data_IF_203352841034
#
_entry.id   IF_203352841034
#
_cell.length_a   1.000
_cell.length_b   1.000
_cell.length_c   1.000
_cell.angle_alpha   90.00
_cell.angle_beta   90.00
_cell.angle_gamma   90.00
#
_symmetry.space_group_name_H-M   'P 1'
#
loop_
_entity.id
_entity.type
_entity.pdbx_description
1 polymer ?
2 non-polymer ?
3 water ?
#
# COMPACT_ATOMS: atom_id res chain seq x y z
N UNK A 20 13.96 8.11 6.40
CA UNK A 20 13.81 8.65 5.01
C UNK A 20 13.25 7.58 4.04
N UNK A 21 12.01 7.79 3.58
CA UNK A 21 11.30 6.79 2.76
C UNK A 21 11.06 7.21 1.31
N UNK A 22 10.94 6.21 0.44
CA UNK A 22 10.60 6.41 -0.95
C UNK A 22 9.46 5.49 -1.34
N UNK A 23 8.23 6.03 -1.44
CA UNK A 23 7.11 5.25 -1.96
C UNK A 23 7.23 5.03 -3.45
N UNK A 24 7.06 3.78 -3.86
CA UNK A 24 7.15 3.35 -5.25
C UNK A 24 5.86 2.62 -5.59
N UNK A 25 5.31 2.86 -6.77
CA UNK A 25 4.12 2.13 -7.22
C UNK A 25 4.49 1.24 -8.39
N UNK A 26 3.79 0.12 -8.52
CA UNK A 26 4.11 -0.84 -9.54
C UNK A 26 2.87 -1.61 -9.96
N UNK A 27 2.88 -2.08 -11.21
CA UNK A 27 1.72 -2.71 -11.81
C UNK A 27 1.92 -4.14 -12.27
N UNK A 28 0.84 -4.91 -12.16
CA UNK A 28 0.75 -6.22 -12.76
C UNK A 28 -0.07 -6.15 -14.04
N UNK A 29 0.56 -6.27 -15.21
CA UNK A 29 -0.22 -6.49 -16.43
C UNK A 29 -0.04 -7.93 -16.89
N UNK A 30 -1.09 -8.47 -17.50
CA UNK A 30 -1.13 -9.90 -17.78
C UNK A 30 -1.58 -10.14 -19.20
N UNK A 31 -1.11 -11.24 -19.80
CA UNK A 31 -1.38 -11.53 -21.21
C UNK A 31 -1.42 -13.02 -21.45
N UNK A 32 -2.64 -13.55 -21.48
CA UNK A 32 -2.89 -14.99 -21.55
C UNK A 32 -2.06 -15.73 -20.50
N UNK A 33 -2.06 -15.22 -19.26
CA UNK A 33 -1.34 -15.84 -18.15
C UNK A 33 0.02 -15.25 -17.84
N UNK A 34 0.78 -14.89 -18.87
CA UNK A 34 2.09 -14.28 -18.70
C UNK A 34 1.96 -12.94 -18.00
N UNK A 35 3.09 -12.39 -17.56
CA UNK A 35 3.10 -11.11 -16.85
C UNK A 35 4.22 -10.21 -17.40
N UNK A 36 4.01 -8.90 -17.31
CA UNK A 36 4.92 -7.93 -17.89
C UNK A 36 6.02 -7.55 -16.92
N UNK A 37 7.26 -7.81 -17.32
CA UNK A 37 8.42 -7.29 -16.61
C UNK A 37 9.30 -6.46 -17.56
N UNK A 38 9.99 -5.48 -17.00
CA UNK A 38 10.93 -4.69 -17.77
C UNK A 38 12.33 -4.77 -17.19
N UNK A 39 13.32 -4.68 -18.06
CA UNK A 39 14.69 -4.76 -17.61
C UNK A 39 15.28 -3.38 -17.37
N UNK A 40 15.66 -3.12 -16.12
CA UNK A 40 16.26 -1.85 -15.71
C UNK A 40 17.36 -1.40 -16.68
N UNK A 41 17.32 -0.11 -17.07
CA UNK A 41 18.20 0.44 -18.11
C UNK A 41 19.68 0.15 -17.84
N UNK A 42 20.31 -0.62 -18.73
CA UNK A 42 21.72 -0.96 -18.63
C UNK A 42 22.55 0.32 -18.73
N UNK A 43 22.74 0.92 -17.56
CA UNK A 43 23.08 2.33 -17.42
C UNK A 43 23.63 2.54 -16.01
N UNK A 44 24.01 3.77 -15.67
CA UNK A 44 24.48 4.10 -14.31
C UNK A 44 23.42 3.94 -13.20
N UNK A 45 22.34 3.23 -13.54
CA UNK A 45 21.28 2.88 -12.59
C UNK A 45 21.48 1.48 -11.99
N UNK A 46 20.55 1.08 -11.13
CA UNK A 46 20.59 -0.18 -10.40
C UNK A 46 20.19 -1.36 -11.31
N UNK A 47 20.90 -1.47 -12.43
CA UNK A 47 20.46 -2.19 -13.63
C UNK A 47 20.75 -3.68 -13.68
N UNK A 48 20.38 -4.29 -14.81
CA UNK A 48 20.44 -5.73 -15.00
C UNK A 48 19.13 -6.40 -14.61
N UNK A 49 18.50 -5.89 -13.56
CA UNK A 49 17.36 -6.52 -12.92
C UNK A 49 16.06 -6.32 -13.68
N UNK A 50 15.22 -7.35 -13.66
CA UNK A 50 13.88 -7.28 -14.18
C UNK A 50 12.95 -6.84 -13.07
N UNK A 51 11.90 -6.10 -13.43
CA UNK A 51 11.03 -5.50 -12.45
C UNK A 51 9.66 -5.25 -13.05
N UNK A 52 8.70 -4.91 -12.22
CA UNK A 52 7.37 -4.58 -12.71
C UNK A 52 7.33 -3.11 -13.09
N UNK A 53 6.67 -2.79 -14.21
CA UNK A 53 6.62 -1.40 -14.64
C UNK A 53 6.04 -0.53 -13.55
N UNK A 54 6.57 0.67 -13.40
CA UNK A 54 6.07 1.61 -12.39
C UNK A 54 7.14 2.63 -12.08
N UNK A 55 7.14 3.16 -10.86
CA UNK A 55 8.09 4.19 -10.47
C UNK A 55 7.68 4.92 -9.21
N UNK A 56 8.33 6.05 -8.94
CA UNK A 56 8.13 6.78 -7.70
C UNK A 56 6.85 7.59 -7.72
N UNK A 57 6.22 7.73 -6.55
CA UNK A 57 5.13 8.68 -6.38
C UNK A 57 5.76 10.06 -6.27
N UNK A 58 5.35 11.00 -7.12
CA UNK A 58 5.81 12.37 -6.99
C UNK A 58 4.93 13.09 -6.00
N UNK A 59 5.42 14.19 -5.44
CA UNK A 59 4.65 15.03 -4.53
C UNK A 59 3.31 15.43 -5.12
N UNK A 60 2.27 15.31 -4.32
CA UNK A 60 0.94 15.72 -4.76
C UNK A 60 0.08 14.58 -5.27
N UNK A 61 0.68 13.59 -5.94
CA UNK A 61 -0.14 12.55 -6.57
C UNK A 61 -0.55 11.36 -5.69
N UNK A 62 -1.80 10.93 -5.87
CA UNK A 62 -2.23 9.63 -5.33
C UNK A 62 -1.40 8.52 -5.98
N UNK A 63 -1.30 7.35 -5.31
CA UNK A 63 -0.63 6.17 -5.89
C UNK A 63 -1.08 5.86 -7.30
N UNK A 64 -2.38 5.97 -7.54
CA UNK A 64 -2.96 5.68 -8.85
C UNK A 64 -2.45 6.65 -9.92
N UNK A 65 -2.46 7.94 -9.59
CA UNK A 65 -2.02 8.95 -10.54
C UNK A 65 -0.59 8.68 -10.94
N UNK A 66 0.24 8.43 -9.93
CA UNK A 66 1.67 8.16 -10.15
C UNK A 66 1.86 6.93 -11.02
N UNK A 67 1.02 5.93 -10.84
CA UNK A 67 1.17 4.70 -11.61
C UNK A 67 0.63 4.81 -13.04
N UNK A 68 -0.52 5.46 -13.21
CA UNK A 68 -1.02 5.70 -14.56
C UNK A 68 0.01 6.49 -15.33
N UNK A 69 0.56 7.52 -14.70
CA UNK A 69 1.62 8.34 -15.31
C UNK A 69 2.83 7.49 -15.68
N UNK A 70 3.33 6.70 -14.73
CA UNK A 70 4.54 5.89 -14.97
C UNK A 70 4.34 4.82 -16.04
N UNK A 71 3.14 4.25 -16.07
CA UNK A 71 2.83 3.26 -17.09
C UNK A 71 2.77 3.90 -18.48
N UNK A 72 2.40 5.19 -18.53
CA UNK A 72 2.38 5.92 -19.79
C UNK A 72 3.81 6.27 -20.27
N UNK A 73 4.62 6.87 -19.40
CA UNK A 73 5.98 7.20 -19.80
C UNK A 73 6.88 6.00 -20.09
N UNK A 74 6.74 4.93 -19.30
CA UNK A 74 7.55 3.71 -19.51
C UNK A 74 7.08 2.85 -20.67
N UNK A 75 5.75 2.77 -20.85
CA UNK A 75 5.13 1.81 -21.75
C UNK A 75 4.39 2.43 -22.93
N UNK A 76 4.02 3.69 -22.80
CA UNK A 76 3.26 4.38 -23.84
C UNK A 76 1.80 3.98 -23.87
N UNK A 77 1.30 3.43 -22.77
CA UNK A 77 -0.10 3.01 -22.69
C UNK A 77 -0.90 3.92 -21.77
N UNK A 78 -2.19 4.07 -22.05
CA UNK A 78 -3.09 4.74 -21.13
C UNK A 78 -3.77 3.70 -20.26
N UNK A 79 -3.27 3.52 -19.05
CA UNK A 79 -3.78 2.48 -18.16
C UNK A 79 -4.78 2.97 -17.14
N UNK A 80 -5.78 2.15 -16.86
CA UNK A 80 -6.62 2.33 -15.68
C UNK A 80 -6.02 1.48 -14.58
N UNK A 81 -5.83 2.08 -13.40
CA UNK A 81 -5.25 1.38 -12.24
C UNK A 81 -6.35 0.67 -11.47
N UNK A 82 -6.20 -0.64 -11.31
CA UNK A 82 -7.19 -1.45 -10.59
C UNK A 82 -6.87 -1.55 -9.11
N UNK A 83 -7.27 -2.69 -8.54
CA UNK A 83 -7.23 -2.93 -7.11
C UNK A 83 -5.80 -3.11 -6.60
N UNK A 84 -5.56 -2.60 -5.40
CA UNK A 84 -4.27 -2.68 -4.71
C UNK A 84 -4.09 -4.10 -4.20
N UNK A 85 -2.96 -4.71 -4.52
CA UNK A 85 -2.72 -6.12 -4.15
C UNK A 85 -1.75 -6.36 -2.98
N UNK A 86 -0.68 -5.57 -2.95
CA UNK A 86 0.43 -5.79 -2.05
C UNK A 86 1.12 -4.51 -1.67
N UNK A 87 1.69 -4.52 -0.47
CA UNK A 87 2.63 -3.50 -0.04
C UNK A 87 3.76 -4.19 0.68
N UNK A 88 4.99 -3.80 0.38
CA UNK A 88 6.12 -4.27 1.14
C UNK A 88 7.16 -3.15 1.34
N UNK A 89 8.09 -3.37 2.26
CA UNK A 89 9.18 -2.43 2.46
C UNK A 89 10.50 -3.14 2.26
N UNK A 90 11.56 -2.37 2.05
CA UNK A 90 12.91 -2.93 1.92
C UNK A 90 13.91 -1.87 2.35
N UNK A 91 15.03 -2.32 2.90
CA UNK A 91 16.07 -1.39 3.37
C UNK A 91 17.37 -1.52 2.59
N UNK A 92 18.03 -0.38 2.38
CA UNK A 92 19.44 -0.33 1.99
C UNK A 92 20.21 0.27 3.15
N UNK A 93 19.88 -0.15 4.37
CA UNK A 93 20.48 0.41 5.57
C UNK A 93 19.97 1.80 5.90
N UNK A 94 20.24 2.76 5.01
CA UNK A 94 19.80 4.13 5.17
C UNK A 94 18.57 4.48 4.30
N UNK A 95 18.44 3.80 3.17
CA UNK A 95 17.37 4.06 2.21
C UNK A 95 16.15 3.17 2.49
N UNK A 96 14.97 3.78 2.54
CA UNK A 96 13.73 3.04 2.75
C UNK A 96 12.81 3.06 1.54
N UNK A 97 12.55 1.88 0.98
CA UNK A 97 11.63 1.73 -0.16
C UNK A 97 10.32 1.06 0.24
N UNK A 98 9.20 1.74 0.01
CA UNK A 98 7.87 1.14 0.19
C UNK A 98 7.25 0.95 -1.17
N UNK A 99 6.86 -0.28 -1.50
CA UNK A 99 6.31 -0.60 -2.82
C UNK A 99 4.84 -1.01 -2.74
N UNK A 100 3.98 -0.29 -3.46
CA UNK A 100 2.59 -0.66 -3.62
C UNK A 100 2.39 -1.32 -4.99
N UNK A 101 1.84 -2.54 -4.99
CA UNK A 101 1.58 -3.25 -6.23
C UNK A 101 0.09 -3.23 -6.55
N UNK A 102 -0.24 -2.83 -7.78
CA UNK A 102 -1.63 -2.70 -8.23
C UNK A 102 -1.92 -3.58 -9.44
N UNK A 103 -3.15 -4.05 -9.54
CA UNK A 103 -3.55 -4.89 -10.64
C UNK A 103 -3.95 -3.96 -11.78
N UNK A 104 -3.29 -4.08 -12.91
CA UNK A 104 -3.69 -3.33 -14.08
C UNK A 104 -4.41 -4.25 -15.07
N UNK A 105 -5.74 -4.15 -15.07
CA UNK A 105 -6.58 -4.97 -15.91
C UNK A 105 -6.88 -4.32 -17.27
N UNK A 106 -6.98 -2.99 -17.29
CA UNK A 106 -7.46 -2.28 -18.48
C UNK A 106 -6.52 -1.16 -18.91
N UNK A 107 -6.28 -1.08 -20.23
CA UNK A 107 -5.41 -0.08 -20.82
C UNK A 107 -5.61 0.05 -22.33
N UNK A 108 -5.09 1.14 -22.90
CA UNK A 108 -5.20 1.39 -24.31
C UNK A 108 -3.84 1.21 -24.97
N UNK A 109 -3.81 0.43 -26.05
CA UNK A 109 -2.59 0.22 -26.79
C UNK A 109 -1.82 -0.97 -26.28
N UNK A 110 -0.65 -1.19 -26.87
CA UNK A 110 0.25 -2.25 -26.46
C UNK A 110 1.55 -1.63 -25.99
N UNK A 111 2.09 -2.12 -24.86
CA UNK A 111 3.32 -1.66 -24.25
C UNK A 111 4.52 -1.67 -25.20
N UNK A 112 5.19 -0.53 -25.28
CA UNK A 112 6.40 -0.37 -26.08
C UNK A 112 7.55 -0.09 -25.12
N UNK A 113 8.73 -0.61 -25.43
CA UNK A 113 9.92 -0.35 -24.63
C UNK A 113 10.41 1.09 -24.81
N UNK A 114 10.12 1.92 -23.80
CA UNK A 114 10.37 3.36 -23.86
C UNK A 114 11.43 3.74 -22.83
N UNK A 115 11.32 3.13 -21.64
CA UNK A 115 12.26 3.35 -20.54
C UNK A 115 13.18 2.14 -20.33
N UNK A 116 12.57 0.95 -20.24
CA UNK A 116 13.34 -0.29 -20.06
C UNK A 116 14.06 -0.67 -21.35
N UNK A 117 15.28 -1.16 -21.21
CA UNK A 117 16.05 -1.58 -22.37
C UNK A 117 15.66 -3.00 -22.81
N UNK A 118 14.58 -3.50 -22.21
CA UNK A 118 13.87 -4.68 -22.70
C UNK A 118 12.59 -4.88 -21.89
N UNK A 119 11.56 -5.38 -22.59
CA UNK A 119 10.30 -5.74 -21.98
C UNK A 119 9.95 -7.15 -22.41
N UNK A 120 9.34 -7.91 -21.49
CA UNK A 120 8.96 -9.27 -21.76
C UNK A 120 7.71 -9.65 -21.04
N UNK A 121 6.88 -10.42 -21.75
CA UNK A 121 5.81 -11.18 -21.12
C UNK A 121 6.40 -12.53 -20.76
N UNK A 122 6.45 -12.83 -19.46
CA UNK A 122 6.97 -14.13 -19.03
C UNK A 122 5.93 -14.94 -18.28
N UNK A 123 6.04 -16.26 -18.37
CA UNK A 123 5.33 -17.13 -17.45
C UNK A 123 5.71 -16.71 -16.04
N UNK A 124 4.72 -16.43 -15.18
CA UNK A 124 5.01 -15.95 -13.83
C UNK A 124 5.96 -16.86 -13.06
N UNK A 125 6.01 -18.15 -13.41
CA UNK A 125 6.92 -19.11 -12.77
C UNK A 125 8.37 -18.70 -12.95
N UNK A 126 8.64 -18.07 -14.08
CA UNK A 126 10.00 -17.71 -14.46
C UNK A 126 10.61 -16.70 -13.47
N UNK A 127 9.76 -15.96 -12.77
CA UNK A 127 10.21 -15.09 -11.69
C UNK A 127 11.13 -15.78 -10.67
N UNK A 128 10.97 -17.09 -10.52
CA UNK A 128 11.78 -17.79 -9.54
C UNK A 128 13.26 -17.77 -9.92
N UNK A 129 13.53 -17.79 -11.22
CA UNK A 129 14.90 -17.73 -11.71
C UNK A 129 15.17 -16.50 -12.59
N UNK A 130 14.47 -15.40 -12.31
CA UNK A 130 14.83 -14.12 -12.88
C UNK A 130 15.49 -13.29 -11.83
N UNK A 131 16.48 -12.50 -12.22
CA UNK A 131 17.07 -11.52 -11.31
C UNK A 131 16.13 -10.36 -11.12
N UNK A 132 15.47 -10.33 -9.96
CA UNK A 132 14.52 -9.27 -9.64
C UNK A 132 14.99 -8.52 -8.38
N UNK A 133 14.48 -7.29 -8.13
CA UNK A 133 14.81 -6.62 -6.86
C UNK A 133 14.60 -7.51 -5.65
N UNK A 134 15.57 -7.51 -4.74
CA UNK A 134 15.48 -8.28 -3.49
C UNK A 134 14.16 -8.02 -2.75
N UNK A 135 13.68 -6.77 -2.83
CA UNK A 135 12.37 -6.36 -2.29
C UNK A 135 11.23 -7.23 -2.85
N UNK A 136 11.33 -7.59 -4.13
CA UNK A 136 10.38 -8.52 -4.75
C UNK A 136 10.62 -10.00 -4.36
N UNK A 137 11.88 -10.44 -4.36
CA UNK A 137 12.19 -11.85 -4.02
C UNK A 137 11.76 -12.26 -2.60
N UNK A 138 11.97 -11.35 -1.64
CA UNK A 138 11.62 -11.58 -0.24
C UNK A 138 10.13 -11.90 -0.03
N UNK A 139 9.29 -11.41 -0.95
CA UNK A 139 7.84 -11.62 -0.91
C UNK A 139 7.31 -12.25 -2.21
N UNK A 140 8.14 -13.05 -2.87
CA UNK A 140 7.75 -13.67 -4.16
C UNK A 140 6.48 -14.54 -4.03
N UNK A 141 6.35 -15.10 -2.86
CA UNK A 141 5.26 -15.95 -2.44
C UNK A 141 3.95 -15.16 -2.35
N UNK A 142 4.04 -13.98 -1.74
CA UNK A 142 2.91 -13.05 -1.64
C UNK A 142 2.49 -12.57 -3.02
N UNK A 143 3.47 -12.28 -3.86
CA UNK A 143 3.23 -11.85 -5.24
C UNK A 143 2.47 -12.90 -6.03
N UNK A 144 2.90 -14.15 -5.94
CA UNK A 144 2.23 -15.25 -6.64
C UNK A 144 0.76 -15.36 -6.30
N UNK A 145 0.44 -15.26 -5.00
CA UNK A 145 -0.95 -15.27 -4.56
C UNK A 145 -1.71 -14.09 -5.17
N UNK A 146 -1.15 -12.90 -5.03
CA UNK A 146 -1.76 -11.69 -5.57
C UNK A 146 -2.00 -11.78 -7.08
N UNK A 147 -1.25 -12.65 -7.75
CA UNK A 147 -1.42 -12.94 -9.17
C UNK A 147 -2.43 -14.05 -9.47
N UNK A 148 -3.00 -14.65 -8.43
CA UNK A 148 -3.90 -15.81 -8.57
C UNK A 148 -3.15 -17.06 -8.99
N UNK A 149 -2.12 -17.42 -8.22
CA UNK A 149 -1.29 -18.61 -8.50
C UNK A 149 -0.82 -19.28 -7.20
N UNK A 150 -0.06 -20.37 -7.32
CA UNK A 150 0.45 -21.10 -6.15
C UNK A 150 1.98 -21.23 -6.13
N UNK A 151 2.59 -20.86 -5.00
CA UNK A 151 4.04 -20.94 -4.81
C UNK A 151 4.48 -22.38 -4.56
N UNK B 20 9.91 13.90 0.33
CA UNK B 20 10.02 13.46 1.75
C UNK B 20 8.70 12.86 2.28
N UNK B 21 8.70 11.54 2.47
CA UNK B 21 7.50 10.80 2.85
C UNK B 21 7.55 10.15 4.23
N UNK B 22 6.37 10.04 4.85
CA UNK B 22 6.19 9.34 6.10
C UNK B 22 5.11 8.27 5.88
N UNK B 23 5.51 7.00 5.75
CA UNK B 23 4.54 5.91 5.65
C UNK B 23 3.87 5.65 6.99
N UNK B 24 2.57 5.50 6.96
CA UNK B 24 1.77 5.29 8.16
C UNK B 24 0.98 4.01 7.93
N UNK B 25 0.77 3.22 8.99
CA UNK B 25 -0.12 2.08 8.94
C UNK B 25 -1.26 2.29 9.93
N UNK B 26 -2.43 1.73 9.57
CA UNK B 26 -3.65 1.89 10.34
C UNK B 26 -4.48 0.64 10.17
N UNK B 27 -5.25 0.32 11.20
CA UNK B 27 -6.05 -0.92 11.19
C UNK B 27 -7.54 -0.73 11.35
N UNK B 28 -8.29 -1.64 10.73
CA UNK B 28 -9.72 -1.71 10.92
C UNK B 28 -10.03 -2.83 11.88
N UNK B 29 -10.47 -2.48 13.08
CA UNK B 29 -11.00 -3.48 14.01
C UNK B 29 -12.50 -3.27 14.05
N UNK B 30 -13.25 -4.35 14.19
CA UNK B 30 -14.68 -4.27 14.24
C UNK B 30 -15.28 -5.00 15.42
N UNK B 31 -16.48 -4.60 15.80
CA UNK B 31 -17.20 -5.18 16.92
C UNK B 31 -18.69 -5.06 16.62
N UNK B 32 -19.31 -6.18 16.28
CA UNK B 32 -20.71 -6.24 15.87
C UNK B 32 -21.10 -5.13 14.88
N UNK B 33 -20.22 -4.89 13.91
CA UNK B 33 -20.46 -3.86 12.90
C UNK B 33 -19.73 -2.55 13.13
N UNK B 34 -19.69 -2.11 14.39
CA UNK B 34 -18.97 -0.89 14.79
C UNK B 34 -17.48 -0.99 14.52
N UNK B 35 -16.83 0.14 14.34
CA UNK B 35 -15.40 0.18 14.04
C UNK B 35 -14.66 0.98 15.11
N UNK B 36 -13.39 0.66 15.32
CA UNK B 36 -12.58 1.32 16.33
C UNK B 36 -11.86 2.52 15.79
N UNK B 37 -12.16 3.67 16.39
CA UNK B 37 -11.40 4.90 16.17
C UNK B 37 -10.83 5.37 17.53
N UNK B 38 -9.75 6.13 17.51
CA UNK B 38 -9.23 6.73 18.74
C UNK B 38 -9.04 8.23 18.66
N UNK B 39 -9.19 8.90 19.80
CA UNK B 39 -9.08 10.35 19.81
C UNK B 39 -7.65 10.82 20.09
N UNK B 40 -7.04 11.45 19.09
CA UNK B 40 -5.70 12.03 19.20
C UNK B 40 -5.52 12.84 20.48
N UNK B 41 -4.34 12.72 21.13
CA UNK B 41 -4.11 13.38 22.41
C UNK B 41 -3.64 14.85 22.31
N UNK B 42 -2.46 15.08 21.74
CA UNK B 42 -1.87 16.42 21.66
C UNK B 42 -1.77 16.92 20.21
N UNK B 47 -4.69 16.11 16.18
CA UNK B 47 -4.88 16.78 17.46
C UNK B 47 -6.36 17.11 17.71
N UNK B 48 -7.03 16.26 18.49
CA UNK B 48 -8.48 16.35 18.70
C UNK B 48 -9.27 15.49 17.71
N UNK B 49 -8.61 15.16 16.60
CA UNK B 49 -9.18 14.34 15.55
C UNK B 49 -9.28 12.88 15.96
N UNK B 50 -10.26 12.19 15.38
CA UNK B 50 -10.42 10.77 15.52
C UNK B 50 -9.71 10.09 14.34
N UNK B 51 -9.21 8.88 14.57
CA UNK B 51 -8.39 8.20 13.59
C UNK B 51 -8.40 6.72 13.88
N UNK B 52 -7.99 5.94 12.89
CA UNK B 52 -7.87 4.52 13.12
C UNK B 52 -6.53 4.23 13.80
N UNK B 53 -6.51 3.32 14.78
CA UNK B 53 -5.27 3.02 15.49
C UNK B 53 -4.16 2.61 14.53
N UNK B 54 -2.93 3.00 14.84
CA UNK B 54 -1.77 2.64 14.02
C UNK B 54 -0.68 3.65 14.28
N UNK B 55 0.24 3.82 13.33
CA UNK B 55 1.35 4.74 13.49
C UNK B 55 2.38 4.59 12.39
N UNK B 56 3.55 5.22 12.57
CA UNK B 56 4.59 5.23 11.54
C UNK B 56 5.33 3.90 11.48
N UNK B 57 5.71 3.48 10.27
CA UNK B 57 6.63 2.36 10.10
C UNK B 57 8.03 2.80 10.51
N UNK B 58 8.66 2.08 11.43
CA UNK B 58 10.04 2.36 11.79
C UNK B 58 10.97 1.74 10.75
N UNK B 59 12.20 2.24 10.70
CA UNK B 59 13.26 1.65 9.90
C UNK B 59 13.36 0.14 10.15
N UNK B 60 13.32 -0.63 9.08
CA UNK B 60 13.54 -2.06 9.18
C UNK B 60 12.30 -2.92 9.14
N UNK B 61 11.18 -2.42 9.65
CA UNK B 61 9.96 -3.23 9.75
C UNK B 61 9.09 -3.26 8.49
N UNK B 62 8.53 -4.43 8.21
CA UNK B 62 7.42 -4.55 7.26
C UNK B 62 6.21 -3.76 7.78
N UNK B 63 5.28 -3.37 6.88
CA UNK B 63 4.05 -2.69 7.31
C UNK B 63 3.29 -3.44 8.40
N UNK B 64 3.20 -4.76 8.26
CA UNK B 64 2.55 -5.62 9.25
C UNK B 64 3.21 -5.54 10.61
N UNK B 65 4.55 -5.59 10.64
CA UNK B 65 5.28 -5.55 11.90
C UNK B 65 5.01 -4.23 12.59
N UNK B 66 5.06 -3.15 11.81
CA UNK B 66 4.84 -1.81 12.31
C UNK B 66 3.43 -1.73 12.91
N UNK B 67 2.47 -2.35 12.24
CA UNK B 67 1.10 -2.25 12.69
C UNK B 67 0.82 -3.08 13.94
N UNK B 68 1.25 -4.35 13.96
CA UNK B 68 1.06 -5.16 15.16
C UNK B 68 1.71 -4.47 16.35
N UNK B 69 2.84 -3.80 16.11
CA UNK B 69 3.55 -3.12 17.18
C UNK B 69 2.73 -1.94 17.67
N UNK B 70 2.24 -1.12 16.75
CA UNK B 70 1.49 0.09 17.09
C UNK B 70 0.17 -0.25 17.78
N UNK B 71 -0.48 -1.30 17.30
CA UNK B 71 -1.70 -1.80 17.91
C UNK B 71 -1.43 -2.22 19.35
N UNK B 72 -0.30 -2.90 19.55
CA UNK B 72 0.10 -3.32 20.90
C UNK B 72 0.34 -2.14 21.83
N UNK B 73 1.20 -1.20 21.44
CA UNK B 73 1.51 -0.10 22.34
C UNK B 73 0.38 0.93 22.48
N UNK B 74 -0.46 1.06 21.46
CA UNK B 74 -1.64 1.95 21.56
C UNK B 74 -2.83 1.29 22.28
N UNK B 75 -3.03 0.00 22.03
CA UNK B 75 -4.26 -0.68 22.45
C UNK B 75 -4.05 -1.74 23.51
N UNK B 76 -2.82 -2.23 23.61
CA UNK B 76 -2.50 -3.28 24.55
C UNK B 76 -3.00 -4.63 24.08
N UNK B 77 -3.28 -4.76 22.79
CA UNK B 77 -3.70 -6.06 22.24
C UNK B 77 -2.59 -6.74 21.44
N UNK B 78 -2.73 -8.04 21.29
CA UNK B 78 -1.80 -8.81 20.50
C UNK B 78 -2.53 -9.15 19.20
N UNK B 79 -2.36 -8.28 18.21
CA UNK B 79 -3.13 -8.41 16.98
C UNK B 79 -2.39 -9.14 15.87
N UNK B 80 -3.13 -9.98 15.13
CA UNK B 80 -2.69 -10.49 13.85
C UNK B 80 -3.14 -9.52 12.75
N UNK B 81 -2.27 -9.25 11.77
CA UNK B 81 -2.57 -8.27 10.72
C UNK B 81 -3.06 -8.94 9.45
N UNK B 82 -4.28 -8.58 9.05
CA UNK B 82 -4.92 -9.19 7.87
C UNK B 82 -4.62 -8.50 6.55
N UNK B 83 -5.52 -8.73 5.59
CA UNK B 83 -5.45 -8.23 4.23
C UNK B 83 -5.27 -6.72 4.19
N UNK B 84 -4.44 -6.28 3.25
CA UNK B 84 -4.28 -4.88 2.95
C UNK B 84 -5.50 -4.40 2.17
N UNK B 85 -6.12 -3.30 2.64
CA UNK B 85 -7.36 -2.80 2.02
C UNK B 85 -7.19 -1.57 1.12
N UNK B 86 -6.45 -0.57 1.60
CA UNK B 86 -6.34 0.70 0.92
C UNK B 86 -4.99 1.33 1.14
N UNK B 87 -4.62 2.19 0.19
CA UNK B 87 -3.52 3.10 0.37
C UNK B 87 -3.91 4.46 -0.16
N UNK B 88 -3.55 5.51 0.55
CA UNK B 88 -3.75 6.85 0.05
C UNK B 88 -2.58 7.74 0.42
N UNK B 89 -2.47 8.89 -0.24
CA UNK B 89 -1.45 9.88 0.12
C UNK B 89 -2.10 11.19 0.52
N UNK B 90 -1.36 12.05 1.22
CA UNK B 90 -1.84 13.39 1.58
C UNK B 90 -0.65 14.30 1.86
N UNK B 91 -0.80 15.57 1.53
CA UNK B 91 0.23 16.56 1.80
C UNK B 91 -0.23 17.57 2.86
N UNK B 92 0.61 17.79 3.87
CA UNK B 92 0.45 18.89 4.82
C UNK B 92 1.66 19.80 4.69
N UNK B 93 1.72 20.56 3.59
CA UNK B 93 2.85 21.44 3.31
C UNK B 93 3.90 20.72 2.50
N UNK B 94 5.14 20.71 3.00
CA UNK B 94 6.21 19.89 2.43
C UNK B 94 6.22 18.47 3.00
N UNK B 95 5.27 18.21 3.93
CA UNK B 95 5.13 16.90 4.59
C UNK B 95 4.19 16.02 3.77
N UNK B 96 4.64 14.83 3.41
CA UNK B 96 3.80 13.89 2.67
C UNK B 96 3.61 12.58 3.40
N UNK B 97 2.35 12.23 3.67
CA UNK B 97 2.04 10.95 4.33
C UNK B 97 1.44 9.93 3.36
N UNK B 98 1.86 8.68 3.51
CA UNK B 98 1.26 7.58 2.78
C UNK B 98 0.68 6.63 3.81
N UNK B 99 -0.63 6.42 3.80
CA UNK B 99 -1.31 5.57 4.78
C UNK B 99 -1.72 4.25 4.14
N UNK B 100 -1.37 3.14 4.79
CA UNK B 100 -1.81 1.81 4.38
C UNK B 100 -2.80 1.32 5.41
N UNK B 101 -3.99 0.91 4.98
CA UNK B 101 -5.03 0.44 5.90
C UNK B 101 -5.20 -1.06 5.76
N UNK B 102 -5.22 -1.74 6.91
CA UNK B 102 -5.25 -3.19 6.97
C UNK B 102 -6.44 -3.66 7.81
N UNK B 103 -7.02 -4.77 7.39
CA UNK B 103 -8.14 -5.36 8.10
C UNK B 103 -7.54 -6.14 9.25
N UNK B 104 -8.06 -5.91 10.45
CA UNK B 104 -7.65 -6.64 11.63
C UNK B 104 -8.83 -7.47 12.13
N UNK B 105 -8.77 -8.77 11.87
CA UNK B 105 -9.81 -9.69 12.28
C UNK B 105 -9.50 -10.34 13.63
N UNK B 106 -8.22 -10.57 13.92
CA UNK B 106 -7.81 -11.41 15.03
C UNK B 106 -6.87 -10.73 16.01
N UNK B 107 -7.19 -10.85 17.30
CA UNK B 107 -6.37 -10.27 18.36
C UNK B 107 -6.64 -10.91 19.71
N UNK B 108 -5.74 -10.69 20.65
CA UNK B 108 -5.91 -11.20 22.02
C UNK B 108 -6.20 -10.06 22.96
N UNK B 109 -7.23 -10.21 23.78
CA UNK B 109 -7.61 -9.18 24.74
C UNK B 109 -8.57 -8.16 24.18
N UNK B 110 -8.83 -7.12 24.98
CA UNK B 110 -9.70 -6.03 24.59
C UNK B 110 -8.93 -4.74 24.65
N UNK B 111 -9.06 -3.90 23.61
CA UNK B 111 -8.37 -2.63 23.50
C UNK B 111 -8.67 -1.70 24.65
N UNK B 112 -7.62 -1.13 25.22
CA UNK B 112 -7.75 -0.11 26.24
C UNK B 112 -6.98 1.13 25.81
N UNK B 113 -7.45 2.29 26.24
CA UNK B 113 -6.83 3.56 25.88
C UNK B 113 -5.49 3.76 26.59
N UNK B 114 -4.41 3.42 25.90
CA UNK B 114 -3.06 3.61 26.42
C UNK B 114 -2.49 4.94 25.96
N UNK B 115 -2.91 5.40 24.79
CA UNK B 115 -2.36 6.62 24.19
C UNK B 115 -3.37 7.70 23.76
N UNK B 116 -4.48 7.27 23.15
CA UNK B 116 -5.59 8.17 22.86
C UNK B 116 -6.33 8.49 24.15
N UNK B 117 -6.67 9.76 24.36
CA UNK B 117 -7.45 10.13 25.55
C UNK B 117 -8.91 9.64 25.48
N UNK B 118 -9.27 9.00 24.37
CA UNK B 118 -10.50 8.24 24.26
C UNK B 118 -10.44 7.23 23.12
N UNK B 119 -11.14 6.11 23.31
CA UNK B 119 -11.36 5.09 22.29
C UNK B 119 -12.86 4.84 22.19
N UNK B 120 -13.36 4.69 20.97
CA UNK B 120 -14.76 4.41 20.78
C UNK B 120 -15.01 3.41 19.67
N UNK B 121 -15.96 2.52 19.96
CA UNK B 121 -16.55 1.70 18.91
C UNK B 121 -17.71 2.52 18.39
N UNK B 122 -17.63 2.97 17.14
CA UNK B 122 -18.71 3.74 16.55
C UNK B 122 -19.33 3.04 15.36
N UNK B 123 -20.59 3.33 15.09
CA UNK B 123 -21.20 2.99 13.82
C UNK B 123 -20.44 3.67 12.69
N UNK B 124 -20.00 2.91 11.69
CA UNK B 124 -19.17 3.49 10.62
C UNK B 124 -19.84 4.69 9.93
N UNK B 125 -21.17 4.73 9.91
CA UNK B 125 -21.89 5.86 9.30
C UNK B 125 -21.47 7.16 10.00
N UNK B 126 -21.11 7.05 11.27
CA UNK B 126 -20.74 8.20 12.08
C UNK B 126 -19.47 8.91 11.60
N UNK B 127 -18.59 8.20 10.90
CA UNK B 127 -17.41 8.83 10.29
C UNK B 127 -17.75 10.08 9.49
N UNK B 128 -18.96 10.12 8.94
CA UNK B 128 -19.36 11.20 8.07
C UNK B 128 -19.41 12.50 8.85
N UNK B 129 -19.65 12.40 10.16
CA UNK B 129 -19.72 13.56 11.02
C UNK B 129 -18.84 13.45 12.27
N UNK B 130 -17.74 12.71 12.14
CA UNK B 130 -16.64 12.79 13.08
C UNK B 130 -15.55 13.62 12.45
N UNK B 131 -14.80 14.34 13.28
CA UNK B 131 -13.63 15.06 12.80
C UNK B 131 -12.45 14.12 12.58
N UNK B 132 -12.20 13.75 11.33
CA UNK B 132 -11.14 12.78 11.00
C UNK B 132 -10.04 13.44 10.14
N UNK B 133 -8.84 12.83 10.05
CA UNK B 133 -7.81 13.38 9.18
C UNK B 133 -8.35 13.62 7.78
N UNK B 134 -8.04 14.78 7.22
CA UNK B 134 -8.42 15.10 5.85
C UNK B 134 -8.02 14.00 4.88
N UNK B 135 -6.88 13.35 5.16
CA UNK B 135 -6.42 12.18 4.39
C UNK B 135 -7.47 11.06 4.37
N UNK B 136 -8.13 10.82 5.51
CA UNK B 136 -9.26 9.90 5.60
C UNK B 136 -10.55 10.47 4.98
N UNK B 137 -10.84 11.75 5.26
CA UNK B 137 -12.03 12.42 4.73
C UNK B 137 -12.16 12.33 3.20
N UNK B 138 -11.04 12.50 2.51
CA UNK B 138 -11.03 12.58 1.05
C UNK B 138 -11.27 11.24 0.38
N UNK B 139 -11.07 10.16 1.12
CA UNK B 139 -11.25 8.81 0.59
C UNK B 139 -12.28 8.02 1.41
N UNK B 140 -13.14 8.76 2.11
CA UNK B 140 -14.14 8.16 2.99
C UNK B 140 -14.97 7.07 2.31
N UNK B 141 -15.28 7.29 1.04
CA UNK B 141 -16.03 6.34 0.23
C UNK B 141 -15.27 5.03 0.03
N UNK B 142 -13.98 5.15 -0.31
CA UNK B 142 -13.11 4.01 -0.49
C UNK B 142 -13.02 3.19 0.80
N UNK B 143 -12.95 3.91 1.92
CA UNK B 143 -12.94 3.30 3.24
C UNK B 143 -14.19 2.47 3.48
N UNK B 144 -15.35 3.04 3.11
CA UNK B 144 -16.63 2.35 3.29
C UNK B 144 -16.69 1.01 2.55
N UNK B 145 -16.33 1.02 1.27
CA UNK B 145 -16.23 -0.21 0.50
C UNK B 145 -15.25 -1.18 1.18
N UNK B 146 -14.05 -0.71 1.47
CA UNK B 146 -13.05 -1.55 2.13
C UNK B 146 -13.61 -2.23 3.38
N UNK B 147 -14.60 -1.61 4.02
CA UNK B 147 -15.27 -2.17 5.20
C UNK B 147 -16.50 -3.01 4.83
N UNK B 148 -16.69 -3.31 3.55
CA UNK B 148 -17.87 -4.02 3.08
C UNK B 148 -19.16 -3.25 3.36
N UNK B 149 -19.17 -1.98 2.99
CA UNK B 149 -20.33 -1.10 3.17
C UNK B 149 -20.58 -0.22 1.93
N UNK B 150 -21.74 0.43 1.89
CA UNK B 150 -22.13 1.31 0.78
C UNK B 150 -22.19 2.80 1.16
N UNK B 151 -21.57 3.63 0.33
CA UNK B 151 -21.45 5.08 0.55
C UNK B 151 -22.80 5.81 0.49
N UNK B 152 -23.87 5.05 0.21
CA UNK B 152 -25.25 5.53 0.25
C UNK B 152 -25.56 6.59 -0.81
#
# INVERSE_FOLDING_TARGET
MTDDSAVESKQKKSKIRKGHWIPVVAGFLRKDGKILVGQRPENNSLAGQWEFPGGKIENGETPEEALARELNEELGIEAEVGELKLACTHSYGDVGILILFYEILYWKGEPRAKHHMMLEWIHPEELKHRNIPEANRKILHKIYKALGLEWRK
MTDDSAVESKQKKSKIRKGHWIPVVAGFLRKDGKILVGQRPENNSLAGQWEFPGGKIENGETPEEALARELNEELGIEAEVGELKLACTHSYGDVGILILFYEILYWKGEPRAKHHMMLEWIHPEELKHRNIPEANRKILHKIYKALGLEWRK
#
